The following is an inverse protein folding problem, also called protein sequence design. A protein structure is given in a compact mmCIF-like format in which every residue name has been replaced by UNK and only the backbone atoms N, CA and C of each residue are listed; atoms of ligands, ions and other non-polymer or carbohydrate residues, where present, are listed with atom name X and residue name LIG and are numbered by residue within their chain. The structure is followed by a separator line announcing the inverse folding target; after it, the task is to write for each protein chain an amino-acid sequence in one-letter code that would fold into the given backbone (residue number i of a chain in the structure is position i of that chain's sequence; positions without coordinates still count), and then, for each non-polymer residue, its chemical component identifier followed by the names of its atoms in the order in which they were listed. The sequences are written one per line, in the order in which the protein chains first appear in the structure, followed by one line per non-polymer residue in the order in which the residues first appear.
data_IF_418084723266
#
_entry.id   IF_418084723266
#
_cell.length_a   1.000
_cell.length_b   1.000
_cell.length_c   1.000
_cell.angle_alpha   90.00
_cell.angle_beta   90.00
_cell.angle_gamma   90.00
#
_symmetry.space_group_name_H-M   'P 1'
#
loop_
_entity.id
_entity.type
_entity.pdbx_description
1 polymer ?
#
# COMPACT_ATOMS: atom_id res chain seq x y z
N UNK A 1 14.27 0.77 -7.05
CA UNK A 1 13.63 1.34 -7.24
C UNK A 1 12.03 1.60 -6.87
N UNK A 2 11.72 2.54 -5.63
CA UNK A 2 10.55 2.23 -5.17
C UNK A 2 9.22 2.96 -6.18
N UNK A 3 8.20 1.43 -6.54
CA UNK A 3 7.28 2.02 -7.51
C UNK A 3 6.18 3.12 -7.18
N UNK A 4 6.33 3.81 -6.87
CA UNK A 4 5.00 4.87 -5.90
C UNK A 4 4.02 5.15 -6.97
N UNK A 5 3.11 4.87 -6.63
CA UNK A 5 1.34 5.48 -7.02
C UNK A 5 0.68 5.34 -5.84
N UNK A 6 -0.61 6.06 -6.47
CA UNK A 6 -1.75 6.66 -5.43
C UNK A 6 -2.24 5.34 -5.15
N UNK A 7 -2.84 5.24 -3.76
CA UNK A 7 -3.37 4.16 -3.40
C UNK A 7 -4.69 3.75 -4.37
N UNK A 8 -5.04 4.72 -5.00
CA UNK A 8 -6.41 4.31 -5.83
C UNK A 8 -6.19 3.57 -7.33
N UNK A 9 -5.08 3.95 -7.93
CA UNK A 9 -4.14 2.89 -8.90
C UNK A 9 -3.87 2.18 -8.45
N UNK A 10 -3.24 1.65 -7.24
CA UNK A 10 -2.73 0.46 -6.70
C UNK A 10 -3.47 -0.53 -6.25
N UNK A 11 -4.80 0.05 -5.85
CA UNK A 11 -6.00 -1.12 -5.23
C UNK A 11 -6.80 -1.53 -6.73
N UNK A 12 -6.71 -0.64 -7.98
CA UNK A 12 -7.21 -1.23 -9.27
C UNK A 12 -6.12 -1.78 -10.12
N UNK A 13 -4.91 -1.60 -10.34
CA UNK A 13 -3.74 -2.88 -10.54
C UNK A 13 -3.76 -3.96 -9.59
N UNK A 14 -4.14 -3.98 -8.70
CA UNK A 14 -3.14 -5.09 -7.70
C UNK A 14 -4.32 -6.06 -7.52
N UNK A 15 -5.95 -5.55 -7.72
CA UNK A 15 -7.49 -5.83 -7.80
C UNK A 15 -7.47 -5.95 -6.11
N UNK A 16 -6.91 -5.31 -5.22
CA UNK A 16 -7.38 -5.35 -4.03
C UNK A 16 -8.04 -4.07 -3.49
N UNK A 17 -9.12 -3.95 -2.29
CA UNK A 17 -10.07 -3.07 -2.28
C UNK A 17 -9.19 -1.90 -1.33
N UNK A 18 -9.09 -0.84 -1.79
CA UNK A 18 -8.83 0.31 -0.72
C UNK A 18 -8.98 0.10 0.79
N UNK A 19 -9.79 -0.28 1.10
CA UNK A 19 -9.40 -1.01 2.48
C UNK A 19 -8.93 -1.72 2.75
N UNK A 20 -8.29 -2.67 2.39
CA UNK A 20 -7.33 -3.66 2.23
C UNK A 20 -6.04 -2.84 2.40
N UNK A 21 -5.61 -1.73 1.43
CA UNK A 21 -4.36 -1.59 1.65
C UNK A 21 -4.63 -0.12 2.80
N UNK A 22 -5.32 0.49 3.53
CA UNK A 22 -5.19 0.98 4.58
C UNK A 22 -4.93 0.05 6.03
N UNK A 23 -5.47 -0.72 5.63
CA UNK A 23 -5.73 -1.73 7.08
C UNK A 23 -3.87 -2.22 6.95
N UNK A 24 -3.47 -2.47 5.39
CA UNK A 24 -2.13 -3.30 5.42
C UNK A 24 -0.61 -2.15 5.76
N UNK A 25 -1.63 -0.38 5.83
CA UNK A 25 -0.84 0.96 5.93
C UNK A 25 -0.96 0.96 7.67
N UNK A 26 -1.97 0.66 8.42
CA UNK A 26 -2.31 0.70 9.27
C UNK A 26 -1.46 -0.47 10.44
N UNK A 27 -1.46 -1.45 10.16
CA UNK A 27 -0.86 -2.69 10.35
C UNK A 27 1.06 -2.45 10.39
N UNK A 28 1.16 -1.39 9.47
CA UNK A 28 2.96 -1.46 9.79
C UNK A 28 3.00 -2.01 8.11
N UNK A 29 2.51 -2.62 7.46
CA UNK A 29 3.15 -3.51 6.32
C UNK A 29 3.28 -2.76 5.14
N UNK A 30 3.11 -1.51 4.97
CA UNK A 30 3.13 -0.54 3.83
C UNK A 30 3.45 0.66 4.62
N UNK A 31 4.08 1.54 3.94
CA UNK A 31 4.36 2.69 3.64
C UNK A 31 4.03 3.39 3.06
N UNK A 32 2.92 4.69 3.88
CA UNK A 32 2.64 5.53 2.96
C UNK A 32 3.63 7.27 2.68
N UNK A 33 3.50 7.60 1.41
CA UNK A 33 4.28 8.78 0.51
C UNK A 33 3.33 9.79 0.23
N UNK A 34 3.76 10.96 0.74
CA UNK A 34 2.86 12.48 0.63
C UNK A 34 3.50 13.36 -0.37
N UNK A 35 3.01 13.81 -1.22
CA UNK A 35 3.63 14.49 -2.16
C UNK A 35 3.68 15.59 -2.12
N UNK A 36 4.26 16.62 -1.28
CA UNK A 36 4.19 17.94 -0.89
C UNK A 36 3.87 18.69 -1.99
N UNK A 37 2.65 19.70 -2.28
CA UNK A 37 1.97 20.89 -2.64
C UNK A 37 1.61 20.54 -4.45
N UNK A 38 1.36 19.32 -4.67
CA UNK A 38 0.89 18.59 -5.72
C UNK A 38 -0.43 18.31 -6.23
N UNK A 39 -0.77 17.25 -5.03
CA UNK A 39 -1.98 16.63 -4.75
C UNK A 39 -2.41 16.02 -3.26
N UNK A 40 -3.70 15.50 -3.10
CA UNK A 40 -4.05 15.87 -1.33
C UNK A 40 -3.50 13.73 -1.89
N UNK A 41 -3.45 13.40 -2.55
CA UNK A 41 -3.39 11.86 -2.87
C UNK A 41 -2.32 10.77 -1.93
N UNK A 42 -2.29 9.96 -1.10
CA UNK A 42 -1.32 9.04 -1.00
C UNK A 42 -1.18 8.02 -1.75
N UNK A 43 0.42 8.04 -1.72
CA UNK A 43 0.66 7.09 -2.51
C UNK A 43 1.68 5.82 -1.83
N UNK A 44 1.79 4.90 -2.38
CA UNK A 44 2.40 3.37 -1.32
C UNK A 44 3.10 2.90 -3.08
N UNK A 45 4.50 2.39 -2.52
CA UNK A 45 5.15 1.22 -3.37
C UNK A 45 4.06 0.29 -3.56
N UNK A 46 3.95 -0.01 -4.30
CA UNK A 46 3.02 -0.93 -5.68
C UNK A 46 3.67 -2.05 -5.34
N UNK A 47 4.88 -2.38 -5.17
CA UNK A 47 5.96 -3.63 -5.10
C UNK A 47 5.68 -4.07 -3.83
N UNK A 48 5.86 -3.44 -2.85
CA UNK A 48 5.41 -3.45 -1.72
C UNK A 48 4.16 -4.04 -1.40
N UNK A 49 3.40 -3.83 -1.95
CA UNK A 49 1.83 -3.99 -1.84
C UNK A 49 1.70 -5.45 -2.26
N UNK A 50 2.27 -5.70 -3.74
CA UNK A 50 2.25 -7.18 -4.57
C UNK A 50 3.27 -8.19 -3.47
N UNK A 51 4.14 -7.63 -2.58
CA UNK A 51 5.35 -8.73 -2.03
C UNK A 51 4.04 -9.15 -0.84
N UNK A 52 3.12 -8.30 -0.34
CA UNK A 52 2.41 -8.56 0.90
C UNK A 52 1.33 -9.61 0.71
N UNK A 53 0.96 -9.53 -0.85
CA UNK A 53 -0.64 -9.85 -1.11
C UNK A 53 0.03 -10.96 -1.25
N UNK A 54 1.21 -11.47 -1.79
CA UNK A 54 1.89 -13.07 -2.46
C UNK A 54 2.21 -13.75 -1.20
N UNK A 55 2.95 -12.77 -0.03
CA UNK A 55 3.55 -13.37 1.05
C UNK A 55 2.44 -12.49 1.96
N UNK A 56 1.30 -12.83 2.29
CA UNK A 56 0.57 -12.06 3.45
C UNK A 56 1.31 -12.86 4.88
N UNK A 57 1.62 -11.51 5.15
CA UNK A 57 1.93 -11.64 6.90
C UNK A 57 1.50 -12.01 7.93
N UNK A 58 2.00 -14.03 7.87
CA UNK A 58 1.50 -14.56 9.24
C UNK A 58 1.66 -13.84 10.54
N UNK A 59 0.19 -13.46 10.94
CA UNK A 59 0.62 -12.71 12.40
C UNK A 59 1.13 -12.99 13.25
N UNK A 60 1.95 -12.79 13.61
CA UNK A 60 3.11 -13.18 15.46
C UNK A 60 2.09 -12.06 15.86
N UNK A 61 1.19 -12.55 16.88
CA UNK A 61 0.91 -11.65 17.62
C UNK A 61 1.26 -11.91 18.99
N UNK A 62 2.16 -11.12 19.40
CA UNK A 62 2.53 -10.92 20.61
C UNK A 62 2.03 -9.99 21.43
#
# INVERSE_FOLDING_TARGET
MANLMPIDQAAAQEGVSRTTIYRLLRLGHLKKYRSPGVDRKTYIDADALREVREHPPLKVVE
#
